data_IF_839971464262
#
_entry.id   IF_839971464262
#
_cell.length_a   1.000
_cell.length_b   1.000
_cell.length_c   1.000
_cell.angle_alpha   90.00
_cell.angle_beta   90.00
_cell.angle_gamma   90.00
#
_symmetry.space_group_name_H-M   'P 1'
#
loop_
_entity.id
_entity.type
_entity.pdbx_description
1 polymer ?
#
# COMPACT_ATOMS: atom_id res chain seq x y z
N UNK A 1 -17.84 24.46 25.05
CA UNK A 1 -17.64 22.87 24.43
C UNK A 1 -18.44 22.01 23.82
N UNK A 2 -19.48 22.25 23.96
CA UNK A 2 -20.87 21.15 22.88
C UNK A 2 -20.78 21.60 21.31
N UNK A 3 -20.06 22.95 21.06
CA UNK A 3 -19.79 22.92 19.86
C UNK A 3 -18.58 23.14 18.83
N UNK A 4 -17.58 22.99 19.81
CA UNK A 4 -16.40 22.31 19.26
C UNK A 4 -16.60 20.71 19.21
N UNK A 5 -16.91 20.09 19.87
CA UNK A 5 -17.09 18.95 19.86
C UNK A 5 -18.16 18.14 18.64
N UNK A 6 -19.16 18.80 18.50
CA UNK A 6 -20.05 18.79 17.42
C UNK A 6 -19.12 19.19 15.42
N UNK A 7 -18.74 19.75 15.73
CA UNK A 7 -17.93 20.46 14.36
C UNK A 7 -17.05 19.64 14.24
N UNK A 8 -16.09 19.25 15.49
CA UNK A 8 -15.03 18.49 15.23
C UNK A 8 -15.63 17.19 15.26
N UNK A 9 -16.55 16.41 15.29
CA UNK A 9 -17.36 14.87 15.00
C UNK A 9 -17.72 15.51 13.64
N UNK A 10 -18.17 16.61 12.91
CA UNK A 10 -18.73 16.93 11.47
C UNK A 10 -17.52 17.09 10.73
N UNK A 11 -16.38 17.30 11.33
CA UNK A 11 -15.11 17.48 10.22
C UNK A 11 -14.34 16.14 10.42
N UNK A 12 -14.33 15.43 11.38
CA UNK A 12 -13.90 13.78 10.91
C UNK A 12 -14.75 13.15 10.44
N UNK A 13 -15.90 12.94 10.35
CA UNK A 13 -16.83 12.31 9.73
C UNK A 13 -16.83 12.83 8.39
N UNK A 14 -15.99 13.83 7.57
CA UNK A 14 -15.79 13.75 6.32
C UNK A 14 -14.46 12.31 5.49
N UNK A 15 -15.26 11.56 5.20
CA UNK A 15 -14.84 10.07 4.89
C UNK A 15 -12.97 10.52 4.52
N UNK A 16 -13.25 11.20 3.48
CA UNK A 16 -12.04 11.67 2.79
C UNK A 16 -10.63 12.16 3.95
N UNK A 17 -11.13 12.69 4.55
CA UNK A 17 -10.02 13.64 5.76
C UNK A 17 -9.90 11.87 7.17
N UNK A 18 -10.45 11.47 6.99
CA UNK A 18 -10.52 10.09 8.21
C UNK A 18 -9.41 9.07 7.15
N UNK A 19 -9.82 8.64 6.26
CA UNK A 19 -9.50 7.86 5.22
C UNK A 19 -7.69 8.34 5.00
N UNK A 20 -7.14 9.35 5.15
CA UNK A 20 -6.13 10.02 4.18
C UNK A 20 -5.24 10.32 5.98
N UNK A 21 -6.13 10.15 7.20
CA UNK A 21 -5.19 10.41 8.25
C UNK A 21 -4.87 8.94 8.38
N UNK A 22 -5.64 7.67 8.47
CA UNK A 22 -5.39 6.68 8.76
C UNK A 22 -4.15 6.29 8.01
N UNK A 23 -3.84 6.57 6.51
CA UNK A 23 -3.01 6.43 5.52
C UNK A 23 -1.61 6.89 6.50
N UNK A 24 -1.49 8.02 6.63
CA UNK A 24 -0.65 8.80 7.03
C UNK A 24 -0.35 8.08 8.78
N UNK A 25 -0.46 8.10 9.45
CA UNK A 25 -0.53 7.01 10.42
C UNK A 25 0.23 5.74 10.34
N UNK A 26 -0.44 5.03 9.40
CA UNK A 26 -0.09 3.67 9.29
C UNK A 26 0.70 3.81 8.96
N UNK A 27 1.23 4.33 7.52
CA UNK A 27 2.43 4.66 6.96
C UNK A 27 3.69 5.22 7.81
N UNK A 28 3.49 5.65 8.59
CA UNK A 28 4.60 6.48 9.78
C UNK A 28 4.92 5.18 10.57
N UNK A 29 3.88 4.62 11.11
CA UNK A 29 4.07 3.53 12.22
C UNK A 29 4.63 2.28 11.41
N UNK A 30 4.18 2.10 10.11
CA UNK A 30 5.21 1.09 9.10
C UNK A 30 6.49 1.37 8.70
N UNK A 31 6.79 2.64 8.07
CA UNK A 31 8.22 2.76 8.19
C UNK A 31 9.17 3.17 9.65
N UNK A 32 8.71 3.57 10.65
CA UNK A 32 9.15 3.46 12.16
C UNK A 32 9.88 1.88 11.73
N UNK A 33 8.68 0.87 11.88
CA UNK A 33 9.19 -0.71 12.31
C UNK A 33 10.21 -0.90 11.14
N UNK A 34 10.29 -0.69 10.19
CA UNK A 34 11.71 -0.75 9.35
C UNK A 34 12.96 -0.19 9.35
N UNK A 35 12.64 1.09 10.02
CA UNK A 35 14.26 1.65 10.17
C UNK A 35 14.29 1.15 11.63
N UNK A 36 13.28 0.58 12.53
CA UNK A 36 14.00 -0.11 13.39
C UNK A 36 14.86 -1.40 13.04
N UNK A 37 14.28 -2.07 12.01
CA UNK A 37 15.00 -3.44 11.92
C UNK A 37 16.04 -3.01 11.41
N UNK A 38 16.31 -1.68 10.67
CA UNK A 38 17.55 -1.94 9.66
C UNK A 38 19.01 -1.62 11.16
N UNK A 39 18.06 -0.51 11.95
CA UNK A 39 18.85 0.44 12.85
C UNK A 39 19.10 -0.85 13.91
N UNK A 40 18.33 -1.50 14.20
CA UNK A 40 18.16 -2.81 15.41
C UNK A 40 19.35 -3.96 14.76
N UNK A 41 18.92 -4.43 13.71
CA UNK A 41 19.85 -5.44 13.12
C UNK A 41 20.83 -6.03 12.17
N UNK A 42 20.36 -4.69 10.93
CA UNK A 42 21.10 -4.65 9.94
C UNK A 42 22.16 -4.30 10.54
N UNK A 43 22.24 -3.00 11.16
CA UNK A 43 23.70 -1.54 11.39
C UNK A 43 24.57 -2.93 12.33
N UNK A 44 24.01 -3.65 13.50
CA UNK A 44 25.12 -4.49 14.28
C UNK A 44 25.76 -5.34 13.23
N UNK A 45 24.94 -5.86 12.20
CA UNK A 45 25.13 -6.74 11.24
C UNK A 45 26.62 -6.40 10.34
N UNK A 46 25.95 -5.34 9.71
CA UNK A 46 27.20 -4.42 8.88
C UNK A 46 28.49 -3.83 9.49
N UNK A 47 28.52 -3.49 10.75
CA UNK A 47 29.40 -2.92 11.90
C UNK A 47 30.17 -4.25 11.98
N UNK A 48 30.01 -5.91 12.40
CA UNK A 48 30.25 -6.96 12.34
C UNK A 48 31.44 -7.59 11.23
N UNK A 49 31.16 -6.65 9.94
CA UNK A 49 32.16 -7.41 8.58
C UNK A 49 33.48 -6.50 8.66
N UNK A 50 34.41 -8.14 9.24
CA UNK A 50 35.73 -7.78 9.89
C UNK A 50 36.81 -6.36 8.62
N UNK A 51 37.13 -5.48 9.33
CA UNK A 51 38.19 -4.58 8.55
C UNK A 51 38.17 -2.94 9.80
N UNK A 52 37.61 -3.16 11.24
CA UNK A 52 37.50 -2.13 12.02
C UNK A 52 38.66 -2.21 12.99
N UNK A 53 39.49 -1.06 12.60
CA UNK A 53 40.97 -0.92 13.76
C UNK A 53 39.97 0.86 14.28
N UNK A 54 39.70 0.79 15.45
CA UNK A 54 39.66 2.34 16.07
C UNK A 54 38.33 3.39 15.31
N UNK A 55 38.84 3.07 13.58
CA UNK A 55 37.57 4.10 12.99
C UNK A 55 36.80 2.34 12.01
N UNK A 56 35.32 2.65 12.80
CA UNK A 56 34.52 1.43 11.98
C UNK A 56 35.06 1.34 10.25
N UNK A 57 34.30 0.07 9.70
CA UNK A 57 35.36 -0.33 8.38
C UNK A 57 34.28 0.78 7.17
N UNK A 58 33.78 1.77 7.19
CA UNK A 58 33.20 2.28 6.38
C UNK A 58 33.23 3.98 6.95
N UNK A 59 33.99 3.93 7.94
CA UNK A 59 34.17 5.82 8.42
C UNK A 59 35.67 6.29 8.11
N UNK A 60 35.18 7.23 7.50
CA UNK A 60 36.98 7.88 7.14
C UNK A 60 36.80 9.43 7.88
N UNK A 61 37.86 9.29 8.66
CA UNK A 61 37.50 10.66 9.42
C UNK A 61 38.69 11.89 8.77
N UNK A 62 38.62 12.79 8.27
CA UNK A 62 38.59 13.99 7.24
C UNK A 62 39.27 15.02 8.80
N UNK A 63 38.76 15.42 9.38
CA UNK A 63 39.87 16.21 10.96
C UNK A 63 39.58 15.63 12.29
N UNK A 64 40.18 14.80 12.76
CA UNK A 64 40.50 14.48 13.70
C UNK A 64 40.55 15.70 15.10
N UNK A 65 39.33 15.46 15.87
CA UNK A 65 39.29 16.59 17.11
C UNK A 65 39.50 15.63 17.96
N UNK A 66 40.69 15.59 19.08
CA UNK A 66 40.95 14.71 20.22
C UNK A 66 40.00 14.99 21.35
N UNK A 67 39.69 14.88 22.50
CA UNK A 67 39.39 15.03 23.49
C UNK A 67 40.17 15.03 24.57
N UNK A 68 40.18 15.65 25.68
CA UNK A 68 40.87 15.83 26.71
C UNK A 68 42.11 14.49 27.32
N UNK A 69 40.95 13.64 26.86
CA UNK A 69 41.59 12.15 27.17
C UNK A 69 42.55 11.05 25.76
N UNK A 70 42.13 12.10 25.28
CA UNK A 70 42.88 11.59 23.66
C UNK A 70 42.19 10.50 22.79
N UNK A 71 40.82 10.62 23.00
CA UNK A 71 39.98 9.61 22.22
C UNK A 71 39.66 10.55 21.28
N UNK A 72 38.82 10.05 19.84
CA UNK A 72 38.34 11.00 18.74
C UNK A 72 36.67 11.32 19.70
N UNK A 73 37.00 12.89 19.93
CA UNK A 73 35.62 13.28 19.96
C UNK A 73 34.51 13.43 18.61
N UNK A 74 33.73 12.68 18.37
CA UNK A 74 32.63 12.37 17.24
C UNK A 74 31.72 13.22 16.66
N UNK A 75 32.02 14.49 18.00
CA UNK A 75 30.72 15.39 17.85
C UNK A 75 31.70 16.85 17.71
N UNK A 76 32.80 17.01 17.17
CA UNK A 76 34.00 17.91 16.84
C UNK A 76 34.81 17.65 15.53
N UNK A 77 34.77 16.45 15.46
CA UNK A 77 35.45 15.88 14.18
C UNK A 77 34.54 15.79 12.86
N UNK A 78 35.06 15.96 12.08
CA UNK A 78 34.65 15.57 10.11
C UNK A 78 34.92 14.48 10.46
N UNK A 79 33.62 13.63 10.22
CA UNK A 79 33.69 12.00 9.85
C UNK A 79 32.48 12.16 8.63
N UNK A 80 33.15 11.05 7.34
CA UNK A 80 32.57 10.67 6.11
C UNK A 80 32.09 9.19 6.90
N UNK A 81 30.65 9.02 7.29
CA UNK A 81 30.31 7.70 7.53
C UNK A 81 29.37 7.25 6.73
N UNK A 82 30.16 6.21 5.39
CA UNK A 82 29.21 5.61 4.47
C UNK A 82 28.50 4.09 4.84
N UNK A 83 29.02 3.84 6.39
CA UNK A 83 28.16 3.27 7.14
C UNK A 83 26.36 3.50 7.06
N UNK A 84 26.61 4.72 7.37
CA UNK A 84 25.11 5.50 7.28
C UNK A 84 24.15 5.54 5.80
N UNK A 85 25.38 6.00 5.18
CA UNK A 85 24.69 5.82 3.79
C UNK A 85 24.17 4.76 3.16
N UNK A 86 25.02 3.72 3.48
CA UNK A 86 24.41 2.14 2.98
C UNK A 86 22.99 1.57 4.00
N UNK A 87 23.24 1.71 5.40
CA UNK A 87 21.98 1.82 5.85
C UNK A 87 20.95 2.18 5.70
N UNK A 88 21.14 3.74 5.15
CA UNK A 88 19.66 4.36 4.29
C UNK A 88 19.19 3.56 2.92
N UNK A 89 20.59 3.49 2.06
CA UNK A 89 20.10 3.01 0.91
C UNK A 89 19.42 1.86 1.10
N UNK A 90 19.80 0.77 2.34
CA UNK A 90 19.20 -0.82 2.52
C UNK A 90 17.83 0.03 3.29
N UNK A 91 17.44 0.41 4.13
CA UNK A 91 16.08 1.22 4.60
C UNK A 91 15.50 1.82 3.86
N UNK A 92 15.57 2.07 2.76
CA UNK A 92 15.13 2.43 1.19
C UNK A 92 14.38 1.29 0.45
N UNK A 93 15.76 0.76 0.42
CA UNK A 93 15.22 -0.69 -0.60
C UNK A 93 14.35 -2.04 0.06
N UNK A 94 14.28 -1.65 1.43
CA UNK A 94 13.73 -2.70 2.04
C UNK A 94 11.95 -2.32 2.15
N UNK A 95 11.77 -0.93 2.49
CA UNK A 95 10.63 -0.16 2.25
C UNK A 95 10.28 -0.33 1.21
N UNK A 96 10.69 0.48 0.10
CA UNK A 96 10.13 -0.37 -1.66
C UNK A 96 9.89 -1.39 -1.53
N UNK A 97 10.37 -2.40 -1.15
CA UNK A 97 10.30 -4.68 -1.30
C UNK A 97 9.40 -4.37 -0.74
N UNK A 98 8.84 -4.06 0.53
CA UNK A 98 7.79 -3.57 0.92
C UNK A 98 6.45 -3.30 0.29
N UNK A 99 6.59 -2.35 0.19
CA UNK A 99 5.18 -1.68 -0.12
C UNK A 99 5.29 -2.26 -1.58
N UNK A 100 5.63 -3.29 -2.39
CA UNK A 100 5.61 -3.95 -3.56
C UNK A 100 5.30 -4.56 -2.98
N UNK A 101 5.18 -5.52 -2.56
CA UNK A 101 4.62 -6.46 -1.67
C UNK A 101 3.35 -6.52 -1.28
N UNK A 102 3.01 -5.72 -0.63
CA UNK A 102 1.60 -5.15 -0.32
C UNK A 102 0.69 -5.07 -1.43
N UNK A 103 1.15 -4.24 -2.42
CA UNK A 103 0.42 -3.28 -3.57
C UNK A 103 0.35 -4.58 -4.71
N UNK A 104 1.40 -5.92 -4.96
CA UNK A 104 1.21 -6.97 -5.45
C UNK A 104 0.30 -8.16 -4.57
N UNK A 105 0.33 -8.10 -3.21
CA UNK A 105 -0.91 -9.06 -2.35
C UNK A 105 -2.48 -8.13 -2.54
N UNK A 106 -2.39 -7.13 -3.03
CA UNK A 106 -3.66 -6.26 -3.11
C UNK A 106 -4.35 -6.61 -4.36
N UNK A 107 -3.53 -6.67 -5.01
CA UNK A 107 -3.83 -6.37 -6.62
C UNK A 107 -3.93 -8.25 -6.90
N UNK A 108 -3.62 -8.71 -6.27
CA UNK A 108 -3.14 -10.62 -6.47
C UNK A 108 -5.06 -11.21 -5.67
N UNK A 109 -5.10 -10.58 -4.68
CA UNK A 109 -6.56 -11.05 -4.04
C UNK A 109 -7.34 -10.37 -4.97
N UNK A 110 -7.37 -9.06 -5.58
CA UNK A 110 -8.54 -8.46 -6.36
C UNK A 110 -8.81 -9.32 -7.44
N UNK A 111 -7.78 -9.73 -8.20
CA UNK A 111 -7.42 -10.49 -9.26
C UNK A 111 -8.26 -12.18 -9.16
N UNK A 112 -7.99 -12.56 -8.06
CA UNK A 112 -8.00 -13.64 -7.78
C UNK A 112 -10.12 -13.64 -7.40
N UNK A 113 -10.23 -12.64 -6.75
CA UNK A 113 -11.81 -12.43 -6.30
C UNK A 113 -12.61 -12.50 -8.10
N UNK A 114 -12.20 -11.54 -9.17
CA UNK A 114 -12.94 -11.17 -9.78
C UNK A 114 -13.32 -12.37 -10.89
N UNK A 115 -12.01 -13.68 -10.96
CA UNK A 115 -11.92 -14.73 -11.50
C UNK A 115 -12.76 -15.63 -10.78
N UNK A 116 -13.15 -15.48 -9.26
CA UNK A 116 -13.97 -16.50 -8.79
C UNK A 116 -15.59 -16.17 -9.40
N UNK A 117 -15.75 -14.79 -8.93
CA UNK A 117 -16.93 -14.14 -9.58
C UNK A 117 -16.87 -14.30 -10.64
N UNK A 118 -16.05 -14.47 -11.34
CA UNK A 118 -16.56 -14.73 -13.45
C UNK A 118 -16.96 -16.21 -13.19
N UNK A 119 -16.23 -17.35 -12.68
CA UNK A 119 -16.46 -18.81 -12.62
C UNK A 119 -17.71 -18.92 -12.23
N UNK A 120 -18.54 -18.32 -10.69
CA UNK A 120 -19.67 -18.52 -10.26
C UNK A 120 -20.47 -17.98 -11.33
N UNK A 121 -20.45 -16.56 -12.17
CA UNK A 121 -21.23 -16.35 -13.20
C UNK A 121 -21.36 -17.00 -13.99
N UNK A 122 -20.57 -17.63 -14.25
CA UNK A 122 -20.59 -18.56 -15.82
C UNK A 122 -21.31 -20.27 -15.18
N UNK A 123 -20.94 -20.34 -14.20
CA UNK A 123 -21.65 -21.80 -13.96
C UNK A 123 -22.91 -21.23 -13.46
N UNK A 124 -23.40 -20.03 -12.89
CA UNK A 124 -24.65 -20.04 -12.63
C UNK A 124 -25.74 -19.78 -14.16
N UNK A 125 -25.05 -19.24 -15.44
CA UNK A 125 -25.17 -19.25 -16.60
C UNK A 125 -26.27 -20.31 -16.64
N UNK A 126 -24.90 -21.27 -16.52
CA UNK A 126 -24.69 -22.59 -17.65
C UNK A 126 -26.04 -23.08 -16.83
N UNK A 127 -26.54 -23.17 -15.58
CA UNK A 127 -27.53 -23.92 -15.19
C UNK A 127 -28.81 -23.42 -15.17
N UNK A 128 -28.81 -21.74 -15.20
CA UNK A 128 -30.40 -21.21 -16.10
C UNK A 128 -30.15 -21.67 -17.64
N UNK A 129 -29.07 -21.87 -18.12
CA UNK A 129 -29.40 -22.81 -19.68
C UNK A 129 -29.90 -23.75 -19.61
N UNK A 130 -29.55 -24.75 -18.66
CA UNK A 130 -30.41 -26.14 -18.56
C UNK A 130 -31.36 -26.12 -17.55
N UNK A 131 -32.07 -24.85 -17.75
CA UNK A 131 -33.36 -25.19 -16.81
C UNK A 131 -33.94 -25.87 -15.24
N UNK A 132 -32.49 -25.64 -14.36
CA UNK A 132 -32.24 -26.17 -13.28
C UNK A 132 -32.43 -24.99 -12.11
N UNK A 133 -32.52 -23.97 -12.52
CA UNK A 133 -32.75 -22.70 -11.71
C UNK A 133 -33.91 -22.00 -12.08
N UNK A 134 -35.22 -21.41 -11.38
CA UNK A 134 -35.89 -20.27 -12.41
C UNK A 134 -35.22 -19.09 -12.56
N UNK A 135 -35.39 -18.31 -13.04
CA UNK A 135 -35.22 -16.55 -13.80
C UNK A 135 -35.27 -15.84 -12.36
N UNK A 136 -36.21 -16.21 -11.03
CA UNK A 136 -35.83 -15.21 -9.80
C UNK A 136 -34.66 -15.36 -9.08
N UNK A 137 -33.68 -17.23 -9.16
CA UNK A 137 -33.32 -17.66 -8.55
C UNK A 137 -31.70 -17.58 -8.63
N UNK A 138 -32.10 -17.55 -10.30
CA UNK A 138 -30.70 -16.60 -11.29
C UNK A 138 -30.33 -15.21 -10.68
N UNK A 139 -31.23 -14.45 -11.04
CA UNK A 139 -31.02 -13.02 -10.62
C UNK A 139 -30.62 -12.96 -9.02
N UNK A 140 -31.28 -13.68 -7.84
CA UNK A 140 -30.87 -13.80 -6.70
C UNK A 140 -29.06 -13.98 -6.32
N UNK A 141 -29.38 -15.23 -6.94
CA UNK A 141 -27.52 -16.01 -6.70
C UNK A 141 -26.41 -15.10 -7.75
N UNK A 142 -27.15 -13.90 -8.76
CA UNK A 142 -26.04 -13.53 -9.30
C UNK A 142 -25.94 -12.31 -8.20
N UNK A 143 -27.08 -11.87 -7.92
CA UNK A 143 -26.78 -9.84 -7.18
C UNK A 143 -26.05 -10.74 -5.61
N UNK A 144 -25.86 -12.08 -5.47
CA UNK A 144 -25.04 -12.24 -4.07
C UNK A 144 -23.54 -12.76 -4.55
N UNK A 145 -23.35 -13.27 -5.46
CA UNK A 145 -22.22 -13.26 -6.58
C UNK A 145 -21.27 -11.97 -6.38
N UNK A 146 -22.28 -10.92 -6.93
CA UNK A 146 -21.72 -9.36 -7.32
C UNK A 146 -21.29 -8.89 -5.88
N UNK A 147 -22.59 -8.70 -4.68
CA UNK A 147 -21.90 -8.92 -3.37
C UNK A 147 -20.57 -9.20 -2.35
N UNK A 148 -20.67 -10.58 -2.61
CA UNK A 148 -19.42 -11.04 -2.67
C UNK A 148 -18.27 -11.08 -3.13
N UNK A 149 -17.93 -10.54 -3.99
CA UNK A 149 -16.98 -9.98 -4.86
C UNK A 149 -16.35 -8.96 -4.13
N UNK A 150 -14.62 -9.33 -3.89
CA UNK A 150 -13.78 -8.35 -3.09
C UNK A 150 -14.09 -7.03 -4.13
N UNK A 151 -14.54 -5.71 -3.43
CA UNK A 151 -15.25 -4.38 -3.74
C UNK A 151 -14.64 -4.54 -5.34
N UNK A 152 -15.56 -4.63 -6.17
CA UNK A 152 -15.21 -4.09 -7.97
C UNK A 152 -14.39 -2.81 -8.19
N UNK A 153 -13.52 -2.77 -9.08
CA UNK A 153 -12.77 -1.46 -9.15
C UNK A 153 -13.70 -0.42 -8.53
N UNK A 154 -13.64 0.64 -8.31
CA UNK A 154 -14.75 1.52 -7.82
C UNK A 154 -15.18 1.85 -8.90
N UNK A 155 -16.38 1.66 -9.99
CA UNK A 155 -16.40 1.99 -11.28
C UNK A 155 -15.49 3.13 -11.42
N UNK A 156 -14.95 3.42 -12.21
CA UNK A 156 -14.17 4.70 -12.59
C UNK A 156 -15.01 5.44 -13.22
N UNK A 157 -15.00 6.73 -13.33
CA UNK A 157 -15.60 7.34 -13.79
C UNK A 157 -15.98 7.23 -15.71
N UNK A 158 -14.50 6.70 -15.86
CA UNK A 158 -14.02 6.45 -17.35
C UNK A 158 -15.15 5.05 -17.52
N UNK A 159 -15.17 3.89 -16.99
CA UNK A 159 -16.16 2.81 -16.87
C UNK A 159 -17.78 3.45 -16.82
N UNK A 160 -18.05 4.18 -15.68
CA UNK A 160 -19.36 4.64 -16.04
C UNK A 160 -19.41 5.57 -17.33
N UNK A 161 -18.57 6.41 -18.02
CA UNK A 161 -18.89 7.19 -18.93
C UNK A 161 -18.85 6.20 -20.18
N UNK A 162 -17.66 4.88 -20.18
CA UNK A 162 -18.17 3.76 -21.66
C UNK A 162 -19.43 3.27 -22.33
N UNK A 163 -19.89 3.32 -20.52
CA UNK A 163 -21.48 2.00 -20.66
C UNK A 163 -22.64 3.24 -20.94
N UNK A 164 -22.66 4.85 -20.42
CA UNK A 164 -22.98 6.07 -20.80
C UNK A 164 -23.16 5.89 -22.43
N UNK A 165 -21.93 5.92 -23.04
CA UNK A 165 -21.68 5.88 -24.25
C UNK A 165 -22.54 4.73 -25.35
N UNK A 166 -22.19 3.77 -24.76
CA UNK A 166 -23.11 2.39 -25.43
C UNK A 166 -24.20 2.72 -25.57
N UNK A 167 -24.75 2.91 -24.20
CA UNK A 167 -26.41 2.95 -23.89
C UNK A 167 -26.89 4.31 -24.63
N UNK A 168 -26.10 5.24 -25.11
CA UNK A 168 -26.33 6.27 -25.96
C UNK A 168 -26.50 6.08 -27.25
N UNK A 169 -25.91 5.26 -27.78
CA UNK A 169 -25.09 4.51 -29.40
C UNK A 169 -26.44 3.58 -29.54
N UNK A 170 -26.57 2.76 -28.77
CA UNK A 170 -27.89 1.88 -28.80
C UNK A 170 -29.02 2.34 -29.02
N UNK A 171 -29.49 3.83 -27.85
CA UNK A 171 -30.49 4.10 -28.01
C UNK A 171 -30.90 5.23 -29.55
N UNK A 172 -29.51 5.97 -30.00
CA UNK A 172 -29.44 6.64 -31.07
C UNK A 172 -30.30 5.59 -32.55
N UNK A 173 -29.21 4.69 -32.54
CA UNK A 173 -29.73 3.57 -33.50
C UNK A 173 -30.83 2.92 -33.41
N UNK A 174 -31.51 3.17 -32.42
CA UNK A 174 -33.00 2.30 -32.36
C UNK A 174 -34.00 3.50 -32.48
N UNK A 175 -33.40 5.11 -32.70
CA UNK A 175 -34.65 6.16 -32.90
C UNK A 175 -34.23 6.46 -34.52
N UNK A 176 -33.41 5.75 -35.22
CA UNK A 176 -33.16 5.78 -36.38
C UNK A 176 -33.35 5.18 -37.63
N UNK A 177 -33.60 3.62 -36.69
CA UNK A 177 -34.97 2.81 -37.85
C UNK A 177 -36.21 2.58 -37.45
#
# INVERSE_FOLDING_TARGET
>A
MKKFFSEFKAFITRGNVLDMAVGIIVGGAFTAIITALVNHILNPLLAMIPGSGDTGALQVVLREVLDADGKLDLSKSVILDFGAVISAIVTFLLTALMLFTIIKVINSVHNKGKKFAEKQKKALEEKRKKGEISEEQAKEEATKIEQAAPVAPVETTDDLLREIRDLLKAKNDATNE
#
